data_IF_677686077247
#
_entry.id   IF_677686077247
#
_cell.length_a   1.000
_cell.length_b   1.000
_cell.length_c   1.000
_cell.angle_alpha   90.00
_cell.angle_beta   90.00
_cell.angle_gamma   90.00
#
_symmetry.space_group_name_H-M   'P 1'
#
loop_
_entity.id
_entity.type
_entity.pdbx_description
1 polymer ?
#
# COMPACT_ATOMS: atom_id res chain seq x y z
N UNK A 1 11.79 -2.46 -19.92
CA UNK A 1 11.67 -1.75 -19.05
C UNK A 1 13.58 -1.56 -19.02
N UNK A 2 14.40 -0.50 -19.07
CA UNK A 2 15.87 -0.27 -18.73
C UNK A 2 15.59 0.89 -17.37
N UNK A 3 16.45 -0.07 -16.75
CA UNK A 3 16.94 0.59 -15.48
C UNK A 3 18.27 1.41 -15.33
N UNK A 4 18.76 2.53 -15.60
CA UNK A 4 20.07 3.49 -15.29
C UNK A 4 20.39 4.15 -14.06
N UNK A 5 21.09 3.36 -13.07
CA UNK A 5 22.11 4.12 -12.29
C UNK A 5 23.00 4.39 -12.29
N UNK A 6 23.28 6.12 -11.78
CA UNK A 6 24.21 7.27 -12.04
C UNK A 6 24.52 7.75 -10.74
N UNK A 7 26.08 8.10 -10.79
CA UNK A 7 26.60 8.58 -9.33
C UNK A 7 27.36 7.64 -8.68
N UNK A 8 28.07 7.87 -7.48
CA UNK A 8 28.84 6.83 -6.53
C UNK A 8 29.03 5.76 -7.67
N UNK A 9 29.06 4.55 -6.58
CA UNK A 9 29.97 2.95 -6.87
C UNK A 9 29.21 2.89 -8.29
N UNK A 10 28.28 3.48 -8.86
CA UNK A 10 27.71 2.68 -10.42
C UNK A 10 28.55 3.68 -11.58
N UNK A 11 29.35 4.41 -11.47
CA UNK A 11 30.47 5.19 -12.16
C UNK A 11 31.50 4.29 -12.22
N UNK A 12 31.50 3.23 -11.54
CA UNK A 12 32.24 2.67 -11.68
C UNK A 12 31.87 1.11 -11.58
N UNK A 13 30.99 0.95 -12.49
CA UNK A 13 29.97 -0.20 -13.01
C UNK A 13 29.53 -1.19 -11.81
N UNK A 14 28.92 -0.55 -10.46
CA UNK A 14 29.18 -1.14 -9.33
C UNK A 14 28.49 -0.56 -8.74
N UNK A 15 27.33 -1.87 -8.24
CA UNK A 15 26.17 -1.39 -7.15
C UNK A 15 26.33 -2.74 -5.81
N UNK A 16 26.14 -2.02 -4.29
CA UNK A 16 25.81 -2.66 -3.30
C UNK A 16 24.81 -4.05 -3.56
N UNK A 17 24.77 -4.90 -3.29
CA UNK A 17 24.22 -6.39 -3.72
C UNK A 17 22.72 -6.14 -2.99
N UNK A 18 22.55 -5.83 -1.73
CA UNK A 18 21.80 -5.42 -0.95
C UNK A 18 20.85 -3.82 -1.27
N UNK A 19 21.36 -3.32 -2.28
CA UNK A 19 20.38 -2.03 -3.22
C UNK A 19 19.96 -3.02 -4.15
N UNK A 20 20.46 -3.70 -5.11
CA UNK A 20 20.01 -4.34 -6.12
C UNK A 20 18.94 -5.49 -5.73
N UNK A 21 19.20 -6.01 -4.41
CA UNK A 21 17.98 -6.70 -4.11
C UNK A 21 16.69 -6.20 -3.66
N UNK A 22 17.18 -4.56 -2.80
CA UNK A 22 15.92 -3.67 -2.81
C UNK A 22 15.18 -3.35 -3.29
N UNK A 23 15.78 -3.12 -4.57
CA UNK A 23 15.66 -2.85 -6.22
C UNK A 23 14.62 -3.89 -6.42
N UNK A 24 15.32 -5.22 -6.91
CA UNK A 24 14.08 -6.04 -7.80
C UNK A 24 13.27 -6.24 -7.17
N UNK A 25 13.32 -6.52 -5.46
CA UNK A 25 12.28 -7.05 -4.48
C UNK A 25 10.82 -5.78 -4.94
N UNK A 26 11.28 -4.60 -4.92
CA UNK A 26 10.33 -3.56 -4.95
C UNK A 26 9.82 -3.39 -6.27
N UNK A 27 10.48 -3.24 -7.57
CA UNK A 27 9.77 -3.41 -8.47
C UNK A 27 8.84 -4.93 -8.88
N UNK A 28 9.40 -5.85 -9.00
CA UNK A 28 8.98 -7.11 -8.73
C UNK A 28 7.22 -7.07 -7.82
N UNK A 29 7.39 -6.50 -6.40
CA UNK A 29 5.83 -6.42 -5.64
C UNK A 29 5.10 -5.15 -6.28
N UNK A 30 5.76 -4.12 -6.99
CA UNK A 30 4.63 -3.24 -7.18
C UNK A 30 4.42 -4.09 -9.01
N UNK A 31 5.07 -4.64 -9.67
CA UNK A 31 4.62 -5.17 -10.70
C UNK A 31 3.38 -6.53 -10.52
N UNK A 32 3.56 -7.13 -9.11
CA UNK A 32 2.37 -8.24 -9.41
C UNK A 32 1.47 -7.82 -8.45
N UNK A 33 1.09 -6.69 -7.74
CA UNK A 33 0.24 -5.66 -7.68
C UNK A 33 -0.28 -4.92 -8.80
N UNK A 34 0.43 -4.50 -9.56
CA UNK A 34 -0.41 -4.01 -10.82
C UNK A 34 -0.41 -5.17 -11.67
N UNK A 35 -0.60 -6.33 -12.00
CA UNK A 35 -0.78 -6.92 -12.70
C UNK A 35 -2.38 -7.62 -11.68
N UNK A 36 -2.25 -7.59 -10.39
CA UNK A 36 -3.55 -8.09 -10.20
C UNK A 36 -3.96 -7.38 -9.84
N UNK A 37 -4.12 -6.36 -10.19
CA UNK A 37 -5.20 -5.16 -10.54
C UNK A 37 -6.05 -5.08 -11.53
N UNK A 38 -5.45 -5.14 -12.76
CA UNK A 38 -5.50 -5.56 -14.03
C UNK A 38 -5.91 -6.27 -14.54
N UNK A 39 -5.39 -7.68 -14.43
CA UNK A 39 -6.05 -8.83 -14.61
C UNK A 39 -6.17 -10.12 -13.98
N UNK A 40 -6.13 -9.73 -12.64
CA UNK A 40 -6.98 -10.76 -11.38
C UNK A 40 -5.47 -11.62 -11.21
N UNK A 41 -4.70 -11.44 -11.94
CA UNK A 41 -4.04 -12.47 -11.59
C UNK A 41 -2.22 -12.12 -11.43
N UNK A 42 -1.26 -12.96 -10.74
CA UNK A 42 -0.19 -13.03 -10.63
C UNK A 42 1.05 -13.36 -11.43
N UNK A 43 0.74 -13.99 -12.52
CA UNK A 43 1.54 -15.09 -13.61
C UNK A 43 2.88 -14.65 -14.25
N UNK A 44 3.38 -13.51 -13.81
CA UNK A 44 4.19 -12.69 -14.28
C UNK A 44 5.20 -12.50 -13.51
N UNK A 45 6.62 -12.90 -14.41
CA UNK A 45 7.89 -12.68 -13.36
C UNK A 45 8.46 -11.56 -13.99
N UNK A 46 9.54 -10.29 -13.60
CA UNK A 46 10.49 -9.52 -14.07
C UNK A 46 11.78 -10.18 -14.05
N UNK A 47 12.68 -10.32 -14.91
CA UNK A 47 13.63 -10.66 -14.90
C UNK A 47 14.49 -9.92 -15.30
N UNK A 48 16.07 -9.81 -14.99
CA UNK A 48 17.00 -8.96 -14.92
C UNK A 48 17.93 -9.63 -16.49
N UNK A 49 17.67 -8.85 -17.71
CA UNK A 49 18.72 -9.51 -18.77
C UNK A 49 20.14 -9.10 -18.61
N UNK A 50 21.10 -9.44 -19.59
CA UNK A 50 21.93 -9.17 -19.62
C UNK A 50 22.35 -7.62 -20.04
N UNK A 51 23.41 -7.20 -18.59
CA UNK A 51 23.57 -5.59 -18.86
C UNK A 51 24.14 -5.36 -20.13
N UNK A 52 24.09 -4.42 -21.11
CA UNK A 52 24.55 -3.78 -21.78
C UNK A 52 25.85 -3.10 -21.86
N UNK A 53 27.23 -3.61 -22.46
CA UNK A 53 28.57 -2.94 -22.51
C UNK A 53 28.99 -0.89 -22.21
N UNK A 54 29.37 -1.10 -20.98
CA UNK A 54 29.83 0.80 -20.79
C UNK A 54 28.88 1.24 -19.61
N UNK A 55 27.74 0.69 -19.17
CA UNK A 55 26.77 1.63 -18.41
C UNK A 55 26.50 0.38 -17.02
N UNK A 56 26.18 1.22 -16.07
CA UNK A 56 25.51 0.23 -14.89
C UNK A 56 23.72 0.56 -15.58
N UNK A 57 23.34 -0.29 -16.74
CA UNK A 57 22.12 -0.54 -17.03
C UNK A 57 21.55 -1.89 -16.84
N UNK A 58 20.53 -1.81 -16.19
CA UNK A 58 19.71 -3.44 -15.71
C UNK A 58 18.90 -2.91 -17.06
N UNK A 59 18.10 -4.20 -17.77
CA UNK A 59 17.60 -4.80 -18.91
C UNK A 59 16.32 -5.53 -17.97
N UNK A 60 15.07 -5.13 -17.91
CA UNK A 60 14.32 -6.13 -17.49
C UNK A 60 12.89 -6.19 -18.34
N UNK A 61 12.81 -7.98 -18.26
CA UNK A 61 12.13 -8.38 -19.15
C UNK A 61 11.58 -9.33 -18.39
N UNK A 62 9.97 -9.69 -19.02
CA UNK A 62 8.71 -10.35 -18.16
C UNK A 62 8.89 -11.71 -19.36
N UNK A 63 8.38 -12.23 -17.89
CA UNK A 63 7.98 -13.84 -18.27
C UNK A 63 6.68 -14.37 -17.68
N UNK A 64 5.75 -15.03 -18.77
CA UNK A 64 5.13 -15.73 -18.15
C UNK A 64 5.19 -17.04 -17.67
N UNK A 65 4.54 -17.45 -16.52
CA UNK A 65 5.15 -18.34 -15.71
C UNK A 65 3.72 -19.55 -16.14
N UNK A 66 2.95 -19.19 -16.70
CA UNK A 66 2.09 -19.94 -17.17
C UNK A 66 2.30 -21.30 -18.45
N UNK A 67 3.27 -20.27 -19.23
CA UNK A 67 3.48 -20.61 -20.61
C UNK A 67 4.95 -20.85 -20.94
N UNK A 68 5.86 -20.50 -20.30
CA UNK A 68 7.51 -20.31 -20.56
C UNK A 68 7.27 -19.80 -21.48
N UNK A 69 6.49 -19.01 -22.27
CA UNK A 69 7.09 -18.17 -23.23
C UNK A 69 7.12 -16.92 -23.16
N UNK A 70 8.27 -16.27 -23.56
CA UNK A 70 9.05 -14.83 -23.89
C UNK A 70 7.41 -14.36 -24.45
N UNK A 71 6.97 -13.41 -23.21
CA UNK A 71 5.69 -12.46 -24.07
C UNK A 71 6.22 -11.80 -24.89
N UNK A 72 5.98 -11.61 -25.88
CA UNK A 72 5.96 -10.70 -27.36
C UNK A 72 6.51 -9.50 -27.13
N UNK A 73 7.16 -8.65 -27.36
CA UNK A 73 8.20 -7.72 -27.14
C UNK A 73 7.31 -6.63 -26.82
N UNK A 74 5.81 -6.45 -27.96
CA UNK A 74 5.17 -5.83 -27.57
C UNK A 74 3.95 -5.35 -26.43
N UNK A 75 3.84 -6.91 -26.02
CA UNK A 75 2.72 -6.65 -25.00
C UNK A 75 3.37 -6.70 -23.55
N UNK A 76 4.90 -7.11 -23.62
CA UNK A 76 5.80 -6.46 -22.38
C UNK A 76 5.83 -5.20 -22.85
N UNK A 77 6.08 -4.32 -23.56
CA UNK A 77 6.70 -3.15 -23.66
C UNK A 77 5.45 -2.27 -22.81
N UNK A 78 3.60 -2.59 -23.55
CA UNK A 78 2.54 -2.01 -22.97
C UNK A 78 2.22 -2.36 -21.43
N UNK A 79 3.05 -3.19 -21.18
CA UNK A 79 2.99 -3.48 -19.49
C UNK A 79 3.86 -2.42 -18.51
N UNK A 80 5.17 -2.74 -19.46
CA UNK A 80 6.27 -1.86 -18.44
C UNK A 80 5.91 -0.61 -18.34
N UNK A 81 5.46 0.00 -19.60
CA UNK A 81 5.18 1.64 -19.92
C UNK A 81 4.03 1.69 -19.04
N UNK A 82 3.03 0.95 -18.86
CA UNK A 82 1.94 1.23 -17.92
C UNK A 82 2.38 1.03 -16.03
N UNK A 83 3.25 0.21 -16.06
CA UNK A 83 4.17 -0.33 -14.94
C UNK A 83 4.89 1.55 -14.49
N UNK A 84 5.63 1.73 -15.16
CA UNK A 84 6.11 3.58 -14.98
C UNK A 84 5.26 4.49 -14.82
N UNK A 85 4.18 4.41 -15.10
CA UNK A 85 3.31 5.06 -15.15
C UNK A 85 2.34 5.23 -13.63
N UNK A 86 2.56 3.85 -13.62
CA UNK A 86 1.38 3.46 -12.65
C UNK A 86 2.91 4.15 -11.13
N UNK A 87 4.05 3.80 -11.33
CA UNK A 87 5.08 3.94 -10.71
C UNK A 87 5.49 5.47 -10.20
N UNK A 88 5.23 6.77 -11.65
CA UNK A 88 5.25 7.90 -11.57
C UNK A 88 4.45 8.38 -10.80
N UNK A 89 2.57 7.67 -10.74
CA UNK A 89 1.45 8.41 -9.75
C UNK A 89 1.97 8.59 -8.63
N UNK A 90 3.12 7.50 -7.80
CA UNK A 90 3.13 7.79 -6.60
C UNK A 90 4.27 9.05 -6.22
N UNK A 91 4.78 9.43 -7.34
CA UNK A 91 5.85 10.88 -6.88
C UNK A 91 4.41 12.25 -6.96
N UNK A 92 3.33 11.93 -7.23
CA UNK A 92 2.02 12.91 -6.77
C UNK A 92 2.13 12.74 -5.62
N UNK A 93 2.65 12.96 -4.24
CA UNK A 93 2.22 12.22 -2.62
C UNK A 93 0.92 12.79 -2.79
N UNK A 94 0.83 14.29 -2.72
CA UNK A 94 -0.65 14.83 -2.57
C UNK A 94 -1.67 14.49 -2.86
N UNK A 95 -1.62 13.85 -4.47
CA UNK A 95 -2.82 13.49 -4.84
C UNK A 95 -3.18 12.08 -4.65
N UNK A 96 -1.97 11.23 -4.40
CA UNK A 96 -1.82 9.60 -4.03
C UNK A 96 -2.83 9.65 -2.45
N UNK A 97 -2.06 10.56 -1.44
CA UNK A 97 -2.63 10.49 -0.39
C UNK A 97 -4.20 11.33 -0.37
N UNK A 98 -4.47 12.16 -1.14
CA UNK A 98 -6.13 12.52 -1.48
C UNK A 98 -6.72 11.62 -2.07
N UNK A 99 -6.54 10.75 -2.79
CA UNK A 99 -7.27 9.59 -3.27
C UNK A 99 -7.41 7.93 -2.47
N UNK A 100 -6.28 8.08 -2.04
CA UNK A 100 -6.53 7.01 -0.58
C UNK A 100 -6.90 7.79 0.21
N UNK A 101 -7.24 8.41 0.91
CA UNK A 101 -7.85 8.78 2.21
C UNK A 101 -9.60 8.91 1.34
N UNK A 102 -10.06 9.10 0.23
CA UNK A 102 -11.59 9.24 0.25
C UNK A 102 -11.85 7.53 -0.83
N UNK A 103 -10.98 6.94 -0.48
CA UNK A 103 -10.81 5.28 -0.96
C UNK A 103 -11.30 4.85 0.51
N UNK A 104 -10.90 4.72 1.55
CA UNK A 104 -10.71 4.64 2.90
C UNK A 104 -11.73 5.48 3.25
N UNK A 105 -12.17 6.27 3.39
CA UNK A 105 -13.82 7.40 3.76
C UNK A 105 -15.17 6.39 3.30
N UNK A 106 -14.82 6.05 1.90
CA UNK A 106 -16.26 5.20 1.40
C UNK A 106 -16.13 4.01 1.60
N UNK A 107 -14.97 3.43 1.92
CA UNK A 107 -14.89 1.87 2.26
C UNK A 107 -15.77 1.67 3.63
N UNK A 108 -15.51 3.00 4.84
CA UNK A 108 -15.87 2.81 5.56
C UNK A 108 -17.38 3.31 5.69
N UNK A 109 -17.86 4.28 4.95
CA UNK A 109 -19.09 4.05 4.68
C UNK A 109 -20.08 3.15 4.49
N UNK A 110 -19.55 2.86 3.13
CA UNK A 110 -20.36 1.59 2.42
C UNK A 110 -20.26 0.26 3.77
N UNK A 111 -19.40 -0.13 4.34
CA UNK A 111 -19.17 -0.86 5.99
C UNK A 111 -20.38 -0.20 6.71
N UNK A 112 -20.35 0.79 7.42
CA UNK A 112 -21.60 1.30 8.29
C UNK A 112 -22.82 0.93 7.51
N UNK A 113 -23.39 1.49 6.24
CA UNK A 113 -24.40 1.01 5.60
C UNK A 113 -24.87 -0.15 6.05
N UNK A 114 -23.73 -0.87 5.41
CA UNK A 114 -24.16 -2.67 5.39
C UNK A 114 -24.32 -2.91 6.98
N UNK A 115 -23.78 -2.54 8.06
CA UNK A 115 -24.18 -3.19 9.72
C UNK A 115 -25.40 -2.71 9.98
N UNK A 116 -25.92 -1.15 9.14
CA UNK A 116 -27.26 -0.69 9.28
C UNK A 116 -28.41 -1.63 8.69
N UNK A 117 -27.89 -2.69 7.65
CA UNK A 117 -29.36 -2.89 6.81
C UNK A 117 -28.96 -4.27 7.50
N UNK A 118 -30.55 -4.68 7.63
CA UNK A 118 -31.35 -5.95 7.38
C UNK A 118 -30.61 -7.22 6.55
N UNK A 119 -30.04 -8.40 7.18
CA UNK A 119 -29.72 -9.60 6.44
C UNK A 119 -29.78 -9.90 5.28
N UNK A 120 -30.78 -9.62 4.79
CA UNK A 120 -31.99 -10.03 4.05
C UNK A 120 -32.05 -8.98 2.50
N UNK A 121 -31.14 -7.70 2.16
CA UNK A 121 -31.02 -6.96 1.18
C UNK A 121 -30.74 -7.26 -0.33
N UNK A 122 -31.46 -7.67 -1.30
CA UNK A 122 -30.62 -8.23 -2.44
C UNK A 122 -29.08 -7.58 -2.86
N UNK A 123 -28.95 -6.31 -1.64
CA UNK A 123 -27.87 -5.70 -2.20
C UNK A 123 -26.58 -6.11 -1.01
N UNK A 124 -26.88 -6.66 -0.23
CA UNK A 124 -26.11 -7.17 0.59
C UNK A 124 -24.74 -7.58 0.43
N UNK A 125 -24.63 -8.84 -0.69
CA UNK A 125 -23.80 -9.13 -1.00
C UNK A 125 -22.71 -8.45 -2.08
N UNK A 126 -23.57 -7.66 -2.93
CA UNK A 126 -22.68 -6.63 -3.92
C UNK A 126 -21.74 -5.57 -2.76
N UNK A 127 -22.74 -4.92 -1.87
CA UNK A 127 -21.87 -4.16 -0.71
C UNK A 127 -20.55 -5.03 -0.23
N UNK A 128 -20.86 -6.17 0.45
CA UNK A 128 -19.47 -6.73 1.04
C UNK A 128 -18.78 -6.81 0.28
N UNK A 129 -18.97 -7.70 -0.92
CA UNK A 129 -17.70 -7.50 -2.05
C UNK A 129 -17.22 -6.24 -2.50
N UNK A 130 -17.65 -5.08 -2.49
CA UNK A 130 -17.31 -3.80 -2.89
C UNK A 130 -16.21 -3.43 -1.93
N UNK A 131 -16.71 -3.81 -0.42
CA UNK A 131 -15.59 -3.61 0.44
C UNK A 131 -14.12 -4.09 0.75
N UNK A 132 -14.43 -5.57 0.69
CA UNK A 132 -13.50 -6.57 0.08
C UNK A 132 -12.42 -5.86 -0.74
N UNK A 133 -13.06 -5.56 -1.88
CA UNK A 133 -11.99 -5.55 -3.16
C UNK A 133 -11.49 -4.06 -3.29
N UNK A 134 -12.36 -2.54 -2.24
CA UNK A 134 -11.88 -1.62 -2.04
C UNK A 134 -10.48 -2.11 -0.90
N UNK A 135 -10.97 -3.01 0.14
CA UNK A 135 -9.54 -2.86 1.37
C UNK A 135 -8.28 -3.52 0.62
N UNK A 136 -8.57 -4.67 -0.54
CA UNK A 136 -7.30 -5.34 -1.44
C UNK A 136 -6.52 -4.21 -2.24
N UNK A 137 -7.62 -3.25 -2.70
CA UNK A 137 -6.86 -2.06 -3.46
C UNK A 137 -6.21 -0.98 -2.60
N UNK A 138 -6.23 -0.95 -1.51
CA UNK A 138 -5.83 0.11 -0.50
C UNK A 138 -4.69 -0.60 0.23
N UNK A 139 -4.79 -2.03 0.29
CA UNK A 139 -3.52 -2.81 0.78
C UNK A 139 -2.87 -2.68 -0.45
N UNK A 140 -2.77 -3.41 -1.49
CA UNK A 140 -2.11 -3.03 -2.84
C UNK A 140 -1.24 -1.47 -3.17
N UNK A 141 -2.22 -0.69 -3.04
CA UNK A 141 -1.83 0.88 -3.30
C UNK A 141 -0.68 1.42 -1.89
N UNK A 142 -0.53 0.92 -1.20
CA UNK A 142 0.18 1.19 0.31
C UNK A 142 1.38 0.67 0.36
N UNK A 143 1.28 -1.08 -0.16
CA UNK A 143 2.20 -1.58 -0.59
C UNK A 143 3.18 -0.81 -1.49
N UNK A 144 2.91 -0.82 -2.84
CA UNK A 144 3.52 -0.14 -4.32
C UNK A 144 3.87 1.09 -3.24
N UNK A 145 3.32 2.32 -2.73
CA UNK A 145 4.11 3.48 -2.26
C UNK A 145 5.09 3.22 -1.15
N UNK A 146 5.28 1.97 -0.03
CA UNK A 146 6.17 1.71 0.09
C UNK A 146 7.82 0.70 -0.35
N UNK A 147 7.39 0.02 -1.73
CA UNK A 147 7.84 -0.33 -2.63
C UNK A 147 8.71 0.53 -3.21
N UNK A 148 8.15 2.05 -3.45
CA UNK A 148 8.97 3.10 -3.98
C UNK A 148 9.21 3.75 -2.88
N UNK A 149 8.96 3.79 -1.92
CA UNK A 149 9.90 4.87 -0.36
C UNK A 149 11.19 3.53 -0.85
N UNK A 150 11.73 2.25 -0.73
CA UNK A 150 12.49 1.42 -0.84
C UNK A 150 13.39 1.45 -1.94
N UNK A 151 12.91 1.96 -3.20
CA UNK A 151 13.96 2.35 -4.33
C UNK A 151 14.52 3.64 -3.87
N UNK A 152 13.57 4.59 -3.56
CA UNK A 152 14.14 5.91 -3.36
C UNK A 152 15.70 6.09 -2.00
N UNK A 153 15.21 4.82 -1.36
CA UNK A 153 16.53 4.65 0.07
C UNK A 153 17.41 4.07 -0.61
N UNK A 154 17.78 4.06 -1.92
CA UNK A 154 18.44 3.06 -2.63
C UNK A 154 19.87 4.25 -3.05
N UNK A 155 19.39 6.01 -3.30
CA UNK A 155 19.79 6.83 -3.33
C UNK A 155 20.65 7.45 -2.35
N UNK A 156 21.64 8.17 -2.36
CA UNK A 156 22.82 8.85 -1.69
C UNK A 156 22.10 9.94 -0.90
N UNK A 157 22.12 10.21 0.17
CA UNK A 157 21.23 11.22 1.19
C UNK A 157 22.25 12.63 0.80
N UNK A 158 23.67 12.38 0.17
CA UNK A 158 24.39 14.20 0.09
C UNK A 158 24.98 13.64 -1.43
N UNK A 159 25.36 14.27 -2.37
CA UNK A 159 26.23 14.16 -3.27
C UNK A 159 27.73 13.50 -3.01
N UNK A 160 28.35 14.25 -1.62
CA UNK A 160 29.52 13.84 -1.22
C UNK A 160 30.24 12.44 -0.61
N UNK A 161 30.76 11.66 -1.38
CA UNK A 161 31.46 10.77 -1.01
C UNK A 161 30.34 9.18 -0.78
N UNK A 162 29.62 9.40 -1.56
CA UNK A 162 28.36 8.51 -1.13
C UNK A 162 29.06 7.30 -2.25
N UNK A 163 29.14 5.68 -1.92
CA UNK A 163 28.92 4.47 -2.92
C UNK A 163 27.57 4.50 -3.44
N UNK A 164 26.45 4.76 -2.76
CA UNK A 164 25.41 5.11 -3.40
C UNK A 164 25.15 5.84 -4.54
N UNK A 165 24.02 5.17 -5.58
CA UNK A 165 23.62 5.91 -6.80
C UNK A 165 23.00 7.49 -6.59
N UNK A 166 23.12 8.25 -7.29
CA UNK A 166 22.49 9.93 -7.08
C UNK A 166 21.10 9.45 -7.84
N UNK A 167 20.98 9.35 -8.75
CA UNK A 167 19.72 9.06 -9.20
C UNK A 167 19.27 7.97 -9.69
N UNK A 168 18.10 6.99 -9.76
CA UNK A 168 18.07 5.89 -10.34
C UNK A 168 16.91 6.48 -11.77
N UNK A 169 17.03 6.30 -12.71
CA UNK A 169 15.64 6.33 -14.17
C UNK A 169 15.66 5.00 -14.69
N UNK A 170 14.16 4.85 -14.31
CA UNK A 170 13.57 4.07 -15.35
C UNK A 170 12.84 4.31 -16.69
N UNK A 171 12.80 3.65 -17.44
CA UNK A 171 12.14 3.68 -18.99
C UNK A 171 11.74 2.81 -19.36
N UNK A 172 10.37 3.11 -20.26
CA UNK A 172 9.58 1.48 -20.91
C UNK A 172 9.32 2.49 -22.16
N UNK A 173 9.46 1.79 -23.32
CA UNK A 173 8.49 1.82 -24.50
C UNK A 173 7.65 1.45 -24.99
N UNK A 174 6.05 2.15 -25.37
CA UNK A 174 5.08 0.94 -25.47
C UNK A 174 5.04 0.67 -27.28
N UNK A 175 4.53 -0.43 -27.48
CA UNK A 175 4.07 -0.93 -29.03
C UNK A 175 3.78 0.19 -30.28
N UNK A 176 3.68 1.54 -30.04
CA UNK A 176 3.42 2.47 -30.73
C UNK A 176 5.10 3.79 -30.56
N UNK A 177 6.21 3.09 -29.65
CA UNK A 177 7.34 3.80 -29.19
C UNK A 177 7.17 5.11 -28.76
N UNK A 178 6.46 4.86 -28.18
CA UNK A 178 6.31 6.25 -26.73
C UNK A 178 6.64 5.73 -25.72
N UNK A 179 8.13 6.50 -25.17
CA UNK A 179 8.50 6.31 -23.91
C UNK A 179 8.35 7.05 -22.74
N UNK A 180 8.20 6.31 -22.08
CA UNK A 180 7.61 6.77 -20.39
C UNK A 180 8.70 6.78 -19.69
N UNK A 181 9.01 7.63 -18.88
CA UNK A 181 10.69 7.83 -18.14
C UNK A 181 9.98 7.91 -16.33
N UNK A 182 10.08 7.59 -15.39
CA UNK A 182 10.31 8.02 -14.14
C UNK A 182 12.33 8.04 -14.15
N UNK A 183 12.06 9.30 -12.97
CA UNK A 183 13.45 9.49 -12.36
C UNK A 183 13.66 9.86 -10.83
N UNK A 184 14.03 9.33 -10.11
CA UNK A 184 14.32 9.40 -8.70
C UNK A 184 15.77 9.60 -8.50
N UNK A 185 16.19 11.11 -7.90
CA UNK A 185 17.08 11.49 -7.33
C UNK A 185 17.17 12.50 -6.10
N UNK A 186 18.28 13.04 -5.90
CA UNK A 186 18.87 13.35 -4.45
C UNK A 186 17.80 14.48 -4.21
N UNK A 187 16.93 15.11 -5.13
CA UNK A 187 16.16 16.31 -4.85
C UNK A 187 15.06 16.29 -4.56
N UNK A 188 14.34 14.75 -5.32
CA UNK A 188 12.93 14.31 -5.24
C UNK A 188 12.82 13.26 -4.54
N UNK A 189 13.91 12.50 -4.53
CA UNK A 189 13.56 11.06 -3.55
C UNK A 189 12.89 11.67 -2.21
N UNK A 190 12.85 12.50 -1.40
CA UNK A 190 12.11 13.52 -0.49
C UNK A 190 10.63 13.02 -0.91
N UNK A 191 9.81 13.16 -1.73
CA UNK A 191 8.40 12.75 -1.61
C UNK A 191 7.96 11.25 -1.14
N UNK A 192 9.00 10.67 -1.29
CA UNK A 192 8.49 9.52 -0.59
C UNK A 192 8.71 8.97 1.19
N UNK A 193 9.32 10.18 0.92
CA UNK A 193 9.42 10.31 3.06
C UNK A 193 8.34 10.89 3.26
N UNK A 194 7.77 11.15 2.94
CA UNK A 194 6.53 11.98 3.56
C UNK A 194 5.76 11.28 4.80
N UNK A 195 5.99 11.70 5.43
CA UNK A 195 4.73 11.70 6.95
C UNK A 195 3.02 11.59 6.33
N UNK A 196 3.58 11.86 5.17
CA UNK A 196 1.80 12.29 4.99
C UNK A 196 0.64 11.19 4.86
N UNK A 197 1.47 10.46 4.65
CA UNK A 197 0.64 8.66 5.16
C UNK A 197 0.40 8.94 6.38
N UNK A 198 1.28 9.14 7.21
CA UNK A 198 0.83 8.64 8.49
C UNK A 198 -0.17 9.63 9.24
N UNK A 199 -0.52 10.81 8.69
CA UNK A 199 -1.48 11.88 8.78
C UNK A 199 -2.73 11.45 8.01
N UNK A 200 -3.45 10.13 7.64
CA UNK A 200 -4.30 9.78 6.85
C UNK A 200 -5.08 9.65 8.34
N UNK A 201 -5.61 11.38 8.51
CA UNK A 201 -6.61 10.56 9.81
C UNK A 201 -8.23 10.21 8.74
N UNK A 202 -8.68 9.47 8.85
CA UNK A 202 -9.81 8.93 8.73
C UNK A 202 -10.65 9.19 10.03
N UNK A 203 -11.87 10.30 9.59
CA UNK A 203 -13.10 10.30 10.19
C UNK A 203 -13.51 9.39 11.28
N UNK A 204 -14.00 9.98 12.67
CA UNK A 204 -14.98 9.31 12.90
C UNK A 204 -15.76 8.59 12.88
N UNK A 205 -15.55 7.33 13.05
CA UNK A 205 -16.59 6.35 13.20
C UNK A 205 -17.72 5.76 13.77
N UNK A 206 -18.90 5.61 13.99
CA UNK A 206 -19.50 5.07 14.76
C UNK A 206 -19.87 3.25 14.58
N UNK A 207 -19.40 2.60 15.88
CA UNK A 207 -19.71 1.54 15.07
C UNK A 207 -20.38 0.29 16.44
N UNK A 208 -20.73 -0.57 16.37
CA UNK A 208 -21.82 -1.25 17.19
C UNK A 208 -21.10 -2.51 17.34
N UNK A 209 -21.27 -3.44 18.46
CA UNK A 209 -20.93 -5.07 18.43
C UNK A 209 -20.65 -4.80 20.39
N UNK A 210 -20.52 -6.52 20.13
CA UNK A 210 -20.39 -6.85 21.66
C UNK A 210 -19.09 -6.82 22.16
N UNK A 211 -18.48 -6.04 23.16
CA UNK A 211 -16.84 -6.08 23.98
C UNK A 211 -16.71 -7.56 24.61
N UNK A 212 -15.47 -7.72 23.62
CA UNK A 212 -14.77 -8.64 23.95
C UNK A 212 -13.43 -8.91 24.15
N UNK A 213 -12.85 -9.19 25.54
CA UNK A 213 -11.47 -9.52 25.73
C UNK A 213 -10.68 -8.02 26.58
N UNK A 214 -11.40 -7.51 27.92
CA UNK A 214 -10.91 -6.28 27.85
C UNK A 214 -9.09 -6.57 28.98
N UNK A 215 -8.03 -5.54 28.50
CA UNK A 215 -7.23 -5.68 28.60
C UNK A 215 -6.68 -4.36 29.38
N UNK A 216 -6.53 -4.23 30.69
CA UNK A 216 -5.94 -2.63 31.60
C UNK A 216 -4.37 -2.60 31.29
N UNK A 217 -3.68 -3.52 31.48
CA UNK A 217 -2.58 -3.23 31.46
C UNK A 217 -1.82 -3.02 30.07
N UNK A 218 -2.77 -3.11 28.83
CA UNK A 218 -2.29 -2.68 27.72
C UNK A 218 -3.26 -1.90 27.12
N UNK A 219 -4.49 -1.03 27.67
CA UNK A 219 -4.91 0.12 27.66
C UNK A 219 -6.04 -0.24 26.52
N UNK A 220 -6.58 -1.19 25.90
CA UNK A 220 -7.28 -2.30 25.24
C UNK A 220 -8.36 -2.71 25.20
N UNK A 221 -9.62 -2.91 24.55
CA UNK A 221 -10.74 -3.98 24.68
C UNK A 221 -10.29 -4.46 23.00
N UNK A 222 -11.17 -5.58 22.88
CA UNK A 222 -11.44 -6.10 21.14
C UNK A 222 -13.00 -5.88 21.42
N UNK A 223 -14.00 -5.67 20.24
CA UNK A 223 -15.14 -5.92 19.91
C UNK A 223 -14.97 -6.45 18.72
N UNK A 224 -16.17 -7.08 18.49
CA UNK A 224 -16.68 -7.99 17.73
C UNK A 224 -17.48 -6.89 16.41
N UNK A 225 -17.19 -6.81 15.51
CA UNK A 225 -17.70 -5.62 14.68
C UNK A 225 -18.49 -6.17 13.35
N UNK A 226 -20.05 -5.94 13.27
CA UNK A 226 -20.51 -6.51 12.04
C UNK A 226 -19.77 -6.27 10.75
N UNK A 227 -19.21 -7.08 9.97
CA UNK A 227 -18.24 -7.39 8.85
C UNK A 227 -17.19 -7.01 8.63
N UNK A 228 -16.68 -5.92 9.50
CA UNK A 228 -15.14 -6.00 9.75
C UNK A 228 -14.34 -6.69 10.44
N UNK A 229 -15.14 -7.35 11.35
CA UNK A 229 -14.77 -8.58 12.11
C UNK A 229 -14.06 -8.14 13.79
N UNK A 230 -13.58 -8.66 14.51
CA UNK A 230 -12.90 -8.48 15.69
C UNK A 230 -11.58 -7.26 15.72
N UNK A 231 -11.89 -6.19 16.30
CA UNK A 231 -11.33 -4.75 16.19
C UNK A 231 -10.62 -4.87 17.19
N UNK A 232 -9.34 -4.30 17.64
CA UNK A 232 -8.47 -4.08 18.48
C UNK A 232 -9.12 -2.15 18.99
N UNK A 233 -9.57 -1.75 20.15
CA UNK A 233 -10.19 -0.81 20.23
C UNK A 233 -9.60 0.21 21.64
N UNK A 234 -8.19 1.00 21.26
CA UNK A 234 -7.86 1.63 22.47
C UNK A 234 -8.49 2.44 23.19
N UNK A 235 -8.25 2.47 24.68
CA UNK A 235 -8.82 3.24 25.04
C UNK A 235 -8.09 3.85 26.47
N UNK A 236 -9.06 5.07 27.12
CA UNK A 236 -8.23 5.69 28.24
C UNK A 236 -8.77 4.40 29.75
N UNK A 237 -8.03 4.73 30.96
CA UNK A 237 -8.52 4.05 31.68
C UNK A 237 -10.30 4.00 32.48
N UNK A 238 -10.27 5.36 32.45
CA UNK A 238 -11.71 5.65 32.36
C UNK A 238 -12.84 5.19 31.65
N UNK A 239 -11.83 4.97 30.30
CA UNK A 239 -13.05 4.82 29.02
C UNK A 239 -13.19 2.96 29.54
N UNK A 240 -12.33 2.55 29.52
CA UNK A 240 -11.87 1.20 30.03
C UNK A 240 -12.63 0.66 31.45
N UNK A 241 -13.48 1.60 32.26
CA UNK A 241 -13.90 1.67 33.36
C UNK A 241 -15.54 1.59 33.05
N UNK A 242 -15.45 2.30 32.40
CA UNK A 242 -17.18 2.19 31.78
C UNK A 242 -17.51 1.50 31.09
N UNK A 243 -16.88 0.64 30.05
CA UNK A 243 -16.73 -0.05 29.43
C UNK A 243 -16.63 -1.63 30.30
N UNK A 244 -16.58 -1.48 31.56
CA UNK A 244 -16.36 -2.70 31.88
C UNK A 244 -17.76 -3.65 32.49
N UNK A 245 -19.09 -2.74 32.59
CA UNK A 245 -20.20 -2.85 33.00
C UNK A 245 -21.23 -3.31 31.54
N UNK A 246 -20.63 -2.90 30.43
CA UNK A 246 -20.98 -3.68 28.92
C UNK A 246 -20.06 -5.22 29.09
N UNK A 247 -18.90 -5.24 29.16
CA UNK A 247 -18.32 -6.51 29.33
C UNK A 247 -18.94 -7.84 30.07
N UNK A 248 -19.48 -7.45 31.35
CA UNK A 248 -20.30 -7.90 32.51
C UNK A 248 -21.30 -9.07 32.18
N UNK A 249 -21.57 -7.87 30.99
CA UNK A 249 -23.42 -8.37 30.64
C UNK A 249 -23.23 -8.53 29.47
N UNK A 250 -22.13 -8.73 28.45
CA UNK A 250 -22.17 -9.33 27.16
C UNK A 250 -23.16 -8.32 26.42
N UNK A 251 -23.44 -7.13 26.69
CA UNK A 251 -23.99 -6.41 26.29
C UNK A 251 -23.49 -5.51 24.96
N UNK A 252 -24.69 -5.21 23.55
CA UNK A 252 -24.04 -4.20 22.41
C UNK A 252 -23.67 -2.99 23.05
N UNK A 253 -22.60 -2.43 22.72
CA UNK A 253 -22.57 -1.20 22.92
C UNK A 253 -22.27 -0.24 21.38
N UNK A 254 -23.05 1.15 21.60
CA UNK A 254 -22.35 1.98 20.00
C UNK A 254 -21.03 2.24 21.04
N UNK A 255 -20.41 2.59 20.10
CA UNK A 255 -19.32 3.42 20.35
C UNK A 255 -18.80 4.30 18.79
N UNK A 256 -18.08 5.73 19.71
CA UNK A 256 -17.56 6.45 18.02
C UNK A 256 -16.07 5.88 18.27
N UNK A 257 -15.61 5.79 17.59
CA UNK A 257 -14.15 5.71 16.90
C UNK A 257 -13.24 6.32 16.24
N UNK A 258 -12.09 6.65 16.68
CA UNK A 258 -10.90 6.84 15.35
C UNK A 258 -10.51 5.92 15.14
N UNK A 259 -10.30 5.54 13.77
CA UNK A 259 -9.45 4.14 13.27
C UNK A 259 -8.46 4.70 12.96
N UNK A 260 -7.11 3.77 12.92
CA UNK A 260 -5.99 3.39 13.00
C UNK A 260 -5.84 2.97 11.96
N UNK A 261 -4.95 3.55 10.64
CA UNK A 261 -4.59 3.10 9.96
C UNK A 261 -3.14 2.90 10.12
N UNK A 262 -2.85 1.71 10.31
CA UNK A 262 -1.22 1.02 10.58
C UNK A 262 -0.77 1.51 8.73
N UNK A 263 0.43 2.04 8.32
CA UNK A 263 1.19 1.65 7.47
C UNK A 263 2.31 0.84 7.39
N UNK A 264 1.85 -0.46 6.65
CA UNK A 264 2.79 -1.41 6.38
C UNK A 264 2.20 -2.41 5.45
N UNK A 265 2.41 -3.54 5.38
CA UNK A 265 2.49 -4.27 4.04
C UNK A 265 1.08 -4.65 4.03
N UNK A 266 0.31 -5.08 5.21
CA UNK A 266 -0.88 -5.15 5.64
C UNK A 266 -1.85 -3.95 6.47
N UNK A 267 -2.33 -3.37 5.65
CA UNK A 267 -3.38 -2.56 6.48
C UNK A 267 -4.11 -3.11 7.44
N UNK A 268 -3.94 -3.14 8.61
CA UNK A 268 -4.93 -3.77 9.84
C UNK A 268 -5.52 -2.76 10.44
N UNK A 269 -6.89 -2.70 9.41
CA UNK A 269 -7.92 -1.54 9.69
C UNK A 269 -8.80 -2.31 10.92
N UNK A 270 -8.29 -2.85 11.62
CA UNK A 270 -8.88 -3.71 12.78
C UNK A 270 -7.93 -3.10 14.04
N UNK A 271 -7.88 -1.53 14.29
CA UNK A 271 -6.98 -1.25 15.15
C UNK A 271 -7.63 0.67 15.28
N UNK A 272 -8.27 0.98 16.48
CA UNK A 272 -9.02 2.17 16.70
C UNK A 272 -8.91 2.74 17.81
N UNK A 273 -9.16 4.06 18.41
CA UNK A 273 -9.18 4.82 19.20
C UNK A 273 -10.54 4.93 19.91
N UNK A 274 -10.88 4.61 21.24
CA UNK A 274 -12.12 4.89 21.43
C UNK A 274 -12.31 6.29 21.24
N UNK A 275 -13.50 7.08 21.54
CA UNK A 275 -13.47 8.62 21.20
C UNK A 275 -14.64 8.92 22.41
N UNK A 276 -15.81 8.15 22.12
CA UNK A 276 -16.85 8.40 23.15
C UNK A 276 -17.66 7.19 23.12
N UNK A 277 -18.51 6.94 24.41
CA UNK A 277 -19.54 5.48 24.31
C UNK A 277 -20.89 6.63 24.04
N UNK A 278 -21.70 6.27 23.04
CA UNK A 278 -23.42 6.24 23.11
C UNK A 278 -23.32 5.67 23.65
N UNK A 279 -24.08 6.99 24.66
CA UNK A 279 -25.33 6.05 25.13
C UNK A 279 -26.61 5.95 24.98
N UNK A 280 -27.51 5.10 24.91
CA UNK A 280 -28.66 5.51 23.91
C UNK A 280 -29.53 5.76 25.23
#
# INVERSE_FOLDING_TARGET
MNIKLNGGSTDLHMIALVDMKKLAESIQKISYNYEYEQYGTRNREIYIQANKEGSFEIVLGLIDNVNYQTIFEGLAGAFLYDLINKMKSYTQSKKFVRDIKKLIDATFELAIELAEEEYFDSQFGNKKQTIEDNLKKINAEFSNYNAMKQIASIIAQNDEKSLKPTSIKMSAKNDIELEETLEINISNKYMFDSNELNKIKVENIVISGVPDGLTRSSKFFYMDVDFIGKMKIRATDDQLSKMSDYFKNSQVVKIEVEPIIKIGDLIETRDARLIKIIEE
#
